data_IF_937891728546
#
_entry.id   IF_937891728546
#
_cell.length_a   1.000
_cell.length_b   1.000
_cell.length_c   1.000
_cell.angle_alpha   90.00
_cell.angle_beta   90.00
_cell.angle_gamma   90.00
#
_symmetry.space_group_name_H-M   'P 1'
#
loop_
_entity.id
_entity.type
_entity.pdbx_description
1 polymer ?
#
# COMPACT_ATOMS: atom_id res chain seq x y z
N UNK A 1 -24.55 -14.78 18.08
CA UNK A 1 -23.88 -13.07 17.17
C UNK A 1 -22.19 -14.45 17.11
N UNK A 2 -21.89 -14.46 16.03
CA UNK A 2 -20.32 -15.06 15.39
C UNK A 2 -18.98 -13.77 15.71
N UNK A 3 -17.99 -14.06 15.87
CA UNK A 3 -16.75 -13.61 16.27
C UNK A 3 -16.85 -12.32 14.35
N UNK A 4 -17.59 -13.23 14.08
CA UNK A 4 -17.05 -12.18 12.27
C UNK A 4 -18.30 -11.26 11.94
N UNK A 5 -19.20 -11.34 12.63
CA UNK A 5 -20.53 -10.54 12.78
C UNK A 5 -20.22 -9.48 13.94
N UNK A 6 -19.48 -9.58 14.99
CA UNK A 6 -19.04 -8.72 16.42
C UNK A 6 -18.19 -7.52 15.75
N UNK A 7 -16.94 -8.42 15.22
CA UNK A 7 -15.75 -8.19 14.14
C UNK A 7 -16.66 -6.96 13.40
N UNK A 8 -17.91 -7.11 12.08
CA UNK A 8 -17.84 -6.35 11.21
C UNK A 8 -18.64 -5.26 12.03
N UNK A 9 -19.60 -5.48 12.64
CA UNK A 9 -20.33 -4.30 14.04
C UNK A 9 -19.01 -3.25 14.42
N UNK A 10 -18.40 -3.37 15.11
CA UNK A 10 -17.27 -2.86 15.49
C UNK A 10 -16.26 -2.22 14.28
N UNK A 11 -15.61 -2.62 13.24
CA UNK A 11 -15.52 -2.10 12.14
C UNK A 11 -16.25 -1.07 11.68
N UNK A 12 -18.04 -1.34 11.66
CA UNK A 12 -18.93 -0.19 11.17
C UNK A 12 -19.29 0.65 11.98
N UNK A 13 -19.17 0.67 13.46
CA UNK A 13 -19.10 1.96 14.65
C UNK A 13 -17.84 2.54 14.82
N UNK A 14 -16.34 2.16 14.32
CA UNK A 14 -15.18 3.06 14.56
C UNK A 14 -15.12 4.01 13.28
N UNK A 15 -15.48 3.60 12.20
CA UNK A 15 -15.41 4.39 11.01
C UNK A 15 -16.89 4.79 10.52
N UNK A 16 -17.05 6.26 11.29
CA UNK A 16 -18.01 6.82 10.59
C UNK A 16 -18.65 6.83 9.29
N UNK A 17 -19.45 5.47 9.01
CA UNK A 17 -19.96 5.37 7.49
C UNK A 17 -19.98 6.43 6.62
N UNK A 18 -20.05 7.19 5.53
CA UNK A 18 -20.60 7.61 4.39
C UNK A 18 -21.02 6.60 3.73
N UNK A 19 -22.38 7.02 3.01
CA UNK A 19 -23.29 5.77 2.32
C UNK A 19 -22.42 5.00 0.80
N UNK A 20 -21.35 5.06 0.98
CA UNK A 20 -21.12 4.75 -0.13
C UNK A 20 -19.63 3.73 0.33
N UNK A 21 -19.50 3.69 1.57
CA UNK A 21 -18.37 2.72 2.54
C UNK A 21 -18.94 1.55 2.79
N UNK A 22 -18.69 0.50 2.36
CA UNK A 22 -19.08 -1.40 2.37
C UNK A 22 -18.04 -1.80 3.63
N UNK A 23 -18.61 -2.77 4.54
CA UNK A 23 -18.13 -3.95 4.64
C UNK A 23 -18.57 -5.09 4.33
N UNK A 24 -17.82 -5.17 3.31
CA UNK A 24 -18.21 -6.68 2.11
C UNK A 24 -17.39 -7.77 2.83
N UNK A 25 -17.80 -9.19 3.17
CA UNK A 25 -17.21 -10.44 3.24
C UNK A 25 -17.39 -10.76 2.32
N UNK A 26 -16.25 -11.02 1.72
CA UNK A 26 -16.01 -11.59 0.27
C UNK A 26 -16.22 -13.10 0.76
N UNK A 27 -16.57 -13.93 -0.07
CA UNK A 27 -16.87 -15.62 0.13
C UNK A 27 -15.99 -16.14 0.73
N UNK A 28 -15.47 -17.21 1.62
CA UNK A 28 -14.18 -18.13 1.96
C UNK A 28 -13.57 -18.29 0.57
N UNK A 29 -12.33 -18.02 0.36
CA UNK A 29 -11.51 -18.25 -0.70
C UNK A 29 -11.18 -20.02 -0.78
N UNK A 30 -11.78 -20.76 -1.82
CA UNK A 30 -10.73 -22.24 -1.76
C UNK A 30 -9.64 -22.12 -1.00
N UNK A 31 -8.81 -23.23 -0.57
CA UNK A 31 -7.96 -23.12 0.54
C UNK A 31 -8.43 -22.16 2.22
N UNK A 32 -8.49 -22.25 3.24
CA UNK A 32 -8.32 -22.27 4.55
C UNK A 32 -8.62 -20.73 4.76
N UNK A 33 -9.17 -19.83 4.21
CA UNK A 33 -8.91 -18.72 4.64
C UNK A 33 -10.32 -17.84 4.20
N UNK A 34 -10.81 -17.04 5.49
CA UNK A 34 -11.92 -16.09 5.79
C UNK A 34 -11.38 -14.75 5.25
N UNK A 35 -12.42 -13.74 4.37
CA UNK A 35 -11.27 -12.48 4.39
C UNK A 35 -13.01 -11.21 4.17
N UNK A 36 -12.83 -10.43 5.44
CA UNK A 36 -12.98 -9.28 5.62
C UNK A 36 -12.65 -8.23 4.47
N UNK A 37 -13.62 -7.16 3.79
CA UNK A 37 -13.28 -6.02 3.42
C UNK A 37 -13.79 -4.82 3.70
N UNK A 38 -13.32 -3.88 4.14
CA UNK A 38 -13.82 -2.47 4.83
C UNK A 38 -13.40 -1.24 4.20
N UNK A 39 -14.30 -1.51 3.14
CA UNK A 39 -14.14 0.15 2.26
C UNK A 39 -13.98 1.34 3.05
N UNK A 40 -13.09 2.41 3.12
CA UNK A 40 -13.41 3.79 3.73
C UNK A 40 -13.01 4.47 2.72
N UNK A 41 -13.35 5.76 2.50
CA UNK A 41 -12.98 6.76 1.70
C UNK A 41 -11.86 6.70 0.49
N UNK A 42 -11.79 6.02 -0.35
CA UNK A 42 -11.05 6.13 -1.13
C UNK A 42 -9.66 5.07 -1.02
N UNK A 43 -10.17 3.80 -0.29
CA UNK A 43 -9.54 2.76 0.38
C UNK A 43 -9.89 1.87 0.70
N UNK A 44 -9.49 0.23 1.01
CA UNK A 44 -9.75 -1.04 1.85
C UNK A 44 -9.16 -0.95 2.81
N UNK A 45 -9.56 -1.92 3.78
CA UNK A 45 -8.74 -2.24 5.04
C UNK A 45 -9.58 -3.97 4.76
N UNK A 46 -8.13 -5.04 4.59
CA UNK A 46 -8.36 -6.07 4.65
C UNK A 46 -8.21 -6.97 6.08
N UNK A 47 -9.01 -7.98 6.32
CA UNK A 47 -8.81 -9.06 7.48
C UNK A 47 -9.03 -10.18 6.94
N UNK A 48 -7.84 -11.19 7.15
CA UNK A 48 -7.93 -12.43 6.31
C UNK A 48 -7.81 -13.32 7.87
N UNK A 49 -8.18 -14.08 7.69
CA UNK A 49 -8.05 -15.32 9.13
C UNK A 49 -8.18 -16.58 8.33
N UNK A 50 -6.95 -17.51 8.84
CA UNK A 50 -6.26 -18.53 8.15
C UNK A 50 -6.78 -20.12 9.33
N UNK A 51 -7.03 -21.11 9.13
CA UNK A 51 -7.72 -22.02 9.91
C UNK A 51 -6.35 -22.36 10.90
N UNK A 52 -4.73 -22.11 10.42
CA UNK A 52 -3.96 -21.71 11.55
C UNK A 52 -3.65 -20.63 12.69
N UNK A 53 -5.25 -20.37 12.93
CA UNK A 53 -4.94 -19.46 13.99
C UNK A 53 -4.47 -18.13 13.29
N UNK A 54 -3.71 -18.18 12.25
CA UNK A 54 -2.81 -16.91 11.94
C UNK A 54 -4.00 -16.03 11.52
N UNK A 55 -3.90 -14.31 12.01
CA UNK A 55 -4.61 -13.48 10.97
C UNK A 55 -3.34 -12.57 10.39
N UNK A 56 -3.79 -11.87 9.46
CA UNK A 56 -3.63 -10.67 8.72
C UNK A 56 -4.45 -9.84 8.07
N UNK A 57 -4.01 -8.44 8.84
CA UNK A 57 -4.71 -7.36 8.44
C UNK A 57 -3.93 -6.67 7.73
N UNK A 58 -4.42 -5.84 6.55
CA UNK A 58 -4.07 -4.97 5.17
C UNK A 58 -4.65 -3.61 4.88
N UNK A 59 -3.72 -2.42 4.43
CA UNK A 59 -4.45 -1.79 3.80
C UNK A 59 -4.30 -2.39 2.35
N UNK A 60 -5.45 -2.00 1.62
CA UNK A 60 -6.19 -2.00 0.09
C UNK A 60 -4.91 -1.79 -0.88
N UNK A 61 -5.21 -2.04 -1.83
CA UNK A 61 -4.35 -1.25 -2.99
C UNK A 61 -4.90 0.38 -3.35
N UNK A 62 -4.37 0.82 -3.71
CA UNK A 62 -4.79 2.29 -4.44
C UNK A 62 -5.14 2.08 -6.08
N UNK A 63 -6.18 1.94 -6.17
CA UNK A 63 -6.43 2.62 -7.95
C UNK A 63 -6.43 1.18 -8.88
N UNK A 64 -7.16 1.66 -9.70
CA UNK A 64 -7.32 0.08 -10.77
C UNK A 64 -6.05 -0.03 -11.40
N UNK A 65 -6.25 -0.73 -12.60
CA UNK A 65 -5.00 -1.42 -13.72
C UNK A 65 -5.07 0.02 -14.36
N UNK A 66 -6.38 0.35 -14.85
CA UNK A 66 -6.25 1.71 -15.69
C UNK A 66 -5.91 2.48 -15.15
N UNK A 67 -5.81 3.26 -13.92
CA UNK A 67 -5.38 4.49 -13.27
C UNK A 67 -3.97 4.55 -12.90
N UNK A 68 -3.42 2.66 -13.65
CA UNK A 68 -1.73 2.21 -13.23
C UNK A 68 -1.29 2.88 -14.60
N UNK A 69 -2.08 2.32 -15.56
CA UNK A 69 -1.81 2.93 -16.80
C UNK A 69 -1.06 4.13 -17.25
N UNK A 70 -1.63 5.27 -17.33
CA UNK A 70 -1.47 6.35 -17.10
C UNK A 70 0.01 6.42 -16.75
N UNK A 71 0.56 5.84 -15.59
CA UNK A 71 1.38 5.90 -14.29
C UNK A 71 2.42 5.61 -15.08
N UNK A 72 2.95 4.94 -15.62
CA UNK A 72 3.88 3.55 -16.07
C UNK A 72 4.41 4.31 -17.89
N UNK A 73 3.74 5.02 -18.59
CA UNK A 73 3.63 5.28 -19.49
C UNK A 73 4.68 6.99 -19.98
N UNK A 74 5.26 7.34 -18.06
CA UNK A 74 5.65 8.39 -18.14
C UNK A 74 6.78 8.60 -18.96
N UNK A 75 7.69 8.82 -20.08
CA UNK A 75 8.37 9.55 -20.58
C UNK A 75 9.29 8.85 -21.60
N UNK A 76 9.98 7.31 -20.64
CA UNK A 76 10.92 6.75 -21.14
C UNK A 76 11.13 6.26 -22.79
N UNK A 77 9.73 5.65 -22.65
CA UNK A 77 9.17 4.33 -23.96
C UNK A 77 8.14 5.57 -24.79
N UNK A 78 7.79 5.67 -24.09
CA UNK A 78 6.20 6.51 -24.76
C UNK A 78 6.87 6.93 -26.10
N UNK A 79 7.60 8.13 -26.36
CA UNK A 79 7.76 8.60 -27.64
C UNK A 79 8.94 7.65 -28.05
N UNK A 80 8.89 6.73 -28.01
CA UNK A 80 9.17 5.76 -29.39
C UNK A 80 8.11 4.86 -29.35
N UNK A 81 7.00 4.54 -28.57
CA UNK A 81 6.37 3.90 -29.04
C UNK A 81 5.07 4.49 -30.00
N UNK A 82 5.02 5.65 -29.81
CA UNK A 82 4.34 7.00 -30.17
C UNK A 82 5.02 7.16 -31.74
N UNK A 83 6.12 6.32 -32.06
CA UNK A 83 6.99 6.69 -33.81
C UNK A 83 6.66 5.63 -33.95
N UNK A 84 7.06 3.95 -33.70
CA UNK A 84 7.17 2.63 -34.31
C UNK A 84 6.45 2.60 -35.22
N UNK A 85 6.55 2.08 -36.08
CA UNK A 85 6.24 2.00 -37.52
C UNK A 85 5.55 0.15 -37.24
N UNK A 86 5.86 -0.40 -36.87
CA UNK A 86 5.25 -1.40 -36.90
C UNK A 86 4.73 -1.88 -35.48
N UNK A 87 3.52 -3.25 -35.04
CA UNK A 87 3.52 -3.56 -33.91
C UNK A 87 5.10 -4.87 -33.47
N UNK A 88 5.62 -5.31 -34.31
CA UNK A 88 6.88 -5.93 -33.57
C UNK A 88 7.81 -4.70 -33.48
N UNK A 89 7.66 -3.61 -33.01
CA UNK A 89 8.71 -2.13 -32.58
C UNK A 89 7.56 -2.42 -31.39
N UNK A 90 6.59 -2.02 -31.31
CA UNK A 90 6.00 -1.64 -29.84
C UNK A 90 5.79 -2.90 -29.19
N UNK A 91 5.41 -4.17 -29.80
CA UNK A 91 6.46 -4.93 -28.82
C UNK A 91 7.57 -4.96 -28.12
N UNK A 92 8.58 -5.02 -28.81
CA UNK A 92 9.96 -4.56 -28.37
C UNK A 92 9.80 -3.69 -27.42
N UNK A 93 9.67 -2.71 -27.47
CA UNK A 93 9.48 -1.30 -26.72
C UNK A 93 8.66 -1.65 -25.55
N UNK A 94 7.53 -2.10 -25.58
CA UNK A 94 6.76 -2.40 -24.18
C UNK A 94 7.87 -3.64 -23.71
N UNK A 95 8.37 -4.90 -24.45
CA UNK A 95 9.05 -5.46 -22.84
C UNK A 95 10.19 -5.28 -22.58
N UNK A 96 10.85 -3.94 -23.15
CA UNK A 96 12.07 -3.17 -22.39
C UNK A 96 11.40 -2.36 -21.65
N UNK A 97 10.56 -1.82 -21.34
CA UNK A 97 10.00 -1.28 -20.57
C UNK A 97 9.73 -2.27 -19.47
N UNK A 98 8.68 -3.05 -19.46
CA UNK A 98 8.13 -4.01 -18.65
C UNK A 98 9.60 -4.53 -17.78
N UNK A 99 10.62 -5.02 -18.59
CA UNK A 99 11.93 -5.43 -18.17
C UNK A 99 12.70 -4.79 -17.11
N UNK A 100 12.59 -3.16 -17.60
CA UNK A 100 13.42 -2.04 -16.80
C UNK A 100 12.33 -2.26 -15.19
N UNK A 101 11.16 -1.80 -15.68
CA UNK A 101 10.21 -1.62 -14.58
C UNK A 101 10.28 -3.07 -13.64
N UNK A 102 10.46 -4.20 -13.76
CA UNK A 102 10.67 -5.72 -13.16
C UNK A 102 12.22 -5.50 -12.01
N UNK A 103 12.78 -4.72 -12.94
CA UNK A 103 14.26 -4.72 -12.12
C UNK A 103 14.16 -3.44 -10.96
N UNK A 104 13.24 -2.57 -11.14
CA UNK A 104 13.00 -1.21 -10.09
C UNK A 104 11.77 -1.36 -9.01
N UNK A 105 11.71 -2.60 -9.35
CA UNK A 105 10.21 -3.56 -8.50
C UNK A 105 11.41 -4.03 -7.38
N UNK A 106 11.93 -5.40 -8.10
CA UNK A 106 12.72 -5.59 -7.14
C UNK A 106 14.28 -5.08 -6.16
N UNK A 107 14.79 -4.29 -7.19
CA UNK A 107 15.50 -3.32 -6.17
C UNK A 107 15.15 -2.16 -5.31
N UNK A 108 13.57 -1.92 -5.13
CA UNK A 108 12.38 -1.64 -4.28
C UNK A 108 12.61 -2.23 -3.24
N UNK A 109 12.39 -3.76 -3.41
CA UNK A 109 11.88 -4.79 -2.07
C UNK A 109 13.02 -4.94 -1.54
N UNK A 110 14.53 -4.66 -2.31
CA UNK A 110 15.70 -4.90 -1.52
C UNK A 110 16.13 -4.02 -0.98
N UNK A 111 15.34 -2.38 -0.72
CA UNK A 111 15.36 -1.50 0.02
C UNK A 111 16.21 -0.56 -0.34
N UNK A 112 16.75 -1.10 -2.41
CA UNK A 112 17.99 0.03 -2.78
C UNK A 112 16.82 1.31 -3.21
N UNK A 113 16.73 2.09 -2.20
CA UNK A 113 16.27 3.41 -2.48
C UNK A 113 17.18 4.81 -3.26
N UNK A 114 18.23 4.83 -2.60
CA UNK A 114 19.18 6.10 -2.49
C UNK A 114 19.27 5.93 -4.15
N UNK A 115 19.61 4.59 -4.28
CA UNK A 115 20.30 4.64 -6.27
C UNK A 115 19.01 5.21 -6.96
N UNK A 116 18.24 5.47 -6.60
CA UNK A 116 17.06 5.85 -7.51
C UNK A 116 17.02 7.22 -6.75
N UNK A 117 16.72 7.61 -6.01
CA UNK A 117 16.97 9.44 -5.07
C UNK A 117 17.87 9.71 -6.34
N UNK A 118 19.44 9.43 -6.77
CA UNK A 118 20.39 10.57 -7.42
C UNK A 118 19.85 10.24 -8.75
N UNK A 119 19.43 9.34 -8.89
CA UNK A 119 18.64 9.57 -10.87
C UNK A 119 18.00 10.70 -11.08
N UNK A 120 17.04 10.95 -10.12
CA UNK A 120 16.30 12.07 -10.55
C UNK A 120 14.70 11.79 -11.11
N UNK A 121 14.36 12.68 -11.43
CA UNK A 121 12.45 12.63 -12.23
C UNK A 121 11.73 11.62 -11.70
N UNK A 122 10.99 11.07 -12.24
CA UNK A 122 9.33 10.76 -11.36
C UNK A 122 10.33 9.36 -10.47
N UNK A 123 10.99 8.63 -11.19
CA UNK A 123 11.81 7.53 -10.24
C UNK A 123 12.06 7.58 -8.99
N UNK A 124 12.67 9.31 -8.72
CA UNK A 124 13.50 9.54 -7.63
C UNK A 124 12.19 9.84 -6.55
N UNK A 125 11.08 10.54 -7.27
CA UNK A 125 9.65 10.62 -6.32
C UNK A 125 9.06 9.39 -5.55
N UNK A 126 9.30 8.00 -6.54
CA UNK A 126 8.63 7.52 -6.02
C UNK A 126 9.83 6.24 -5.06
N UNK A 127 11.25 6.19 -5.29
CA UNK A 127 12.01 5.93 -4.48
C UNK A 127 11.58 6.69 -2.26
N UNK A 128 11.42 7.90 -2.56
CA UNK A 128 10.97 9.13 -1.59
C UNK A 128 9.84 8.19 -0.82
N UNK A 129 8.73 7.93 -1.85
CA UNK A 129 7.55 7.25 -0.99
C UNK A 129 7.77 6.28 -0.36
N UNK A 130 8.78 5.02 -1.08
CA UNK A 130 8.65 3.72 -0.76
C UNK A 130 9.28 4.24 0.82
N UNK A 131 10.61 4.84 0.94
CA UNK A 131 11.78 5.24 2.31
C UNK A 131 10.51 5.91 3.13
N UNK A 132 9.73 6.42 3.01
CA UNK A 132 8.84 7.06 3.46
C UNK A 132 7.80 6.04 4.15
N UNK A 133 6.92 4.94 3.36
CA UNK A 133 6.39 3.24 3.96
C UNK A 133 7.09 2.89 4.92
N UNK A 134 8.26 2.66 4.68
CA UNK A 134 9.54 1.57 5.62
C UNK A 134 9.41 2.72 6.75
N UNK A 135 10.05 4.16 6.93
CA UNK A 135 9.83 4.58 8.15
C UNK A 135 8.03 4.70 9.06
N UNK A 136 7.25 5.50 8.28
CA UNK A 136 5.76 5.11 8.66
C UNK A 136 5.68 3.89 9.54
N UNK A 137 6.38 2.51 8.90
CA UNK A 137 6.06 1.50 9.23
C UNK A 137 6.32 1.14 10.25
N UNK A 138 7.83 1.58 10.59
CA UNK A 138 9.05 1.54 11.29
C UNK A 138 7.92 2.46 13.06
N UNK A 139 7.74 3.71 12.87
CA UNK A 139 7.07 4.58 13.79
C UNK A 139 6.08 4.03 14.21
N UNK A 140 4.81 3.40 13.58
CA UNK A 140 3.85 2.62 13.77
C UNK A 140 3.82 1.32 14.70
N UNK A 141 4.95 0.96 14.01
CA UNK A 141 5.34 -0.33 15.30
C UNK A 141 5.88 -0.27 16.61
N UNK A 142 6.85 0.62 16.57
CA UNK A 142 7.53 1.35 17.96
C UNK A 142 6.16 1.95 18.71
N UNK A 143 4.93 2.37 18.42
CA UNK A 143 3.94 3.11 18.85
C UNK A 143 3.11 2.26 19.77
N UNK A 144 2.70 1.01 18.39
CA UNK A 144 1.58 0.19 19.01
C UNK A 144 2.15 -1.02 19.76
N UNK A 145 3.78 -1.35 19.39
CA UNK A 145 4.03 -3.00 19.79
C UNK A 145 3.42 -3.96 19.23
N UNK A 146 3.55 -3.86 17.85
CA UNK A 146 3.23 -5.00 17.06
C UNK A 146 3.85 -4.66 16.12
N UNK A 147 4.27 -5.82 15.09
CA UNK A 147 4.97 -5.46 13.85
C UNK A 147 4.10 -4.67 12.61
N UNK A 148 4.11 -3.97 12.09
CA UNK A 148 3.83 -3.38 10.79
C UNK A 148 5.18 -3.18 9.87
N UNK A 149 4.70 -4.17 8.34
CA UNK A 149 5.21 -4.05 7.19
C UNK A 149 5.22 -3.14 6.23
N UNK A 150 5.83 -2.23 5.69
CA UNK A 150 5.51 -1.96 4.13
C UNK A 150 5.73 -2.83 3.39
N UNK A 151 5.11 -3.39 2.62
CA UNK A 151 5.50 -4.05 1.46
C UNK A 151 5.41 -3.66 0.21
N UNK A 152 6.46 -3.80 -1.12
CA UNK A 152 5.94 -3.83 -2.54
C UNK A 152 6.24 -4.79 -3.32
N UNK A 153 4.93 -5.12 -3.87
CA UNK A 153 4.90 -5.72 -5.25
C UNK A 153 4.08 -5.11 -6.20
N UNK A 154 3.49 -5.72 -6.77
CA UNK A 154 2.13 -5.25 -8.03
C UNK A 154 1.48 -4.06 -7.14
N UNK A 155 0.87 -4.22 -6.35
CA UNK A 155 0.73 -3.13 -5.47
C UNK A 155 1.28 -2.99 -4.00
N UNK A 156 1.81 -1.43 -3.52
CA UNK A 156 2.48 -1.50 -2.34
C UNK A 156 1.63 -0.73 -1.22
N UNK A 157 1.89 -1.48 0.27
CA UNK A 157 0.89 -1.40 1.28
C UNK A 157 1.38 -1.58 2.70
N UNK A 158 0.73 -1.36 3.70
CA UNK A 158 1.07 -1.76 4.98
C UNK A 158 -0.07 -3.03 5.33
N UNK A 159 0.80 -3.77 6.32
CA UNK A 159 0.58 -5.04 6.52
C UNK A 159 0.81 -5.38 7.71
N UNK A 160 0.21 -6.01 8.77
CA UNK A 160 0.05 -6.76 10.08
C UNK A 160 -0.26 -7.83 10.53
N UNK A 161 0.13 -9.42 11.21
CA UNK A 161 -0.18 -10.42 11.22
C UNK A 161 0.22 -11.05 12.68
N UNK A 162 -0.49 -11.62 13.05
CA UNK A 162 -0.64 -12.23 14.49
C UNK A 162 -0.94 -13.63 14.39
N UNK A 163 -0.76 -14.71 15.55
CA UNK A 163 -0.82 -15.87 15.94
C UNK A 163 -2.08 -15.58 17.01
N UNK A 164 -2.98 -16.31 16.56
CA UNK A 164 -4.57 -16.46 17.19
C UNK A 164 -4.70 -17.48 17.75
N UNK A 165 -4.04 -18.79 17.66
CA UNK A 165 -3.90 -19.88 18.43
C UNK A 165 -3.71 -19.52 19.81
N UNK A 166 -5.20 -20.43 20.35
CA UNK A 166 -5.66 -20.07 21.63
C UNK A 166 -6.47 -18.80 22.26
N UNK A 167 -6.49 -17.98 21.26
CA UNK A 167 -6.91 -17.24 22.31
C UNK A 167 -8.76 -16.98 22.17
N UNK A 168 -9.46 -16.56 22.74
CA UNK A 168 -10.98 -16.48 22.77
C UNK A 168 -11.16 -15.39 21.77
N UNK A 169 -12.25 -15.46 21.24
CA UNK A 169 -13.12 -14.48 20.67
C UNK A 169 -13.27 -13.25 21.07
N UNK A 170 -13.19 -13.00 22.29
CA UNK A 170 -12.88 -11.55 22.65
C UNK A 170 -11.06 -10.75 22.49
N UNK A 171 -10.23 -11.52 22.97
CA UNK A 171 -8.82 -11.35 22.80
C UNK A 171 -8.73 -10.96 21.27
N UNK A 172 -9.67 -12.06 20.20
CA UNK A 172 -9.34 -12.20 18.59
C UNK A 172 -9.75 -11.16 18.52
N UNK A 173 -10.83 -10.29 19.01
CA UNK A 173 -11.61 -9.08 18.87
C UNK A 173 -10.57 -8.31 18.76
N UNK A 174 -10.38 -7.58 20.00
CA UNK A 174 -9.09 -6.79 20.66
C UNK A 174 -7.99 -6.55 19.86
N UNK A 175 -6.95 -7.99 19.51
CA UNK A 175 -6.01 -7.82 18.96
C UNK A 175 -6.14 -7.81 17.74
N UNK A 176 -7.45 -7.73 16.85
CA UNK A 176 -7.74 -7.61 15.45
C UNK A 176 -7.66 -5.87 15.73
N UNK A 177 -8.86 -5.56 16.30
CA UNK A 177 -8.88 -4.14 16.40
C UNK A 177 -7.59 -3.13 16.37
N UNK A 178 -6.70 -3.99 17.39
CA UNK A 178 -5.52 -2.75 17.88
C UNK A 178 -4.52 -3.06 16.43
N UNK A 179 -4.88 -4.07 15.72
CA UNK A 179 -3.94 -3.96 14.10
C UNK A 179 -4.83 -3.20 13.09
N UNK A 180 -6.02 -2.88 13.32
CA UNK A 180 -6.81 -1.97 12.44
C UNK A 180 -6.96 -0.46 12.77
N UNK A 181 -6.00 -0.16 14.05
CA UNK A 181 -6.08 1.38 14.45
C UNK A 181 -4.46 1.27 13.65
N UNK A 182 -3.31 0.59 13.96
CA UNK A 182 -1.95 0.54 13.62
C UNK A 182 -1.90 0.81 11.92
N UNK A 183 -2.84 -0.20 10.97
CA UNK A 183 -2.68 0.22 9.70
C UNK A 183 -3.44 1.35 9.34
N UNK A 184 -4.52 2.22 10.14
CA UNK A 184 -5.23 3.32 9.67
C UNK A 184 -4.26 4.30 9.92
N UNK A 185 -4.17 4.53 10.75
CA UNK A 185 -2.76 5.19 11.89
C UNK A 185 -1.12 5.12 10.28
N UNK A 186 -0.44 4.19 9.86
CA UNK A 186 -0.03 4.32 9.13
C UNK A 186 0.03 4.89 7.66
N UNK A 187 -1.23 4.19 7.61
CA UNK A 187 -1.93 4.87 6.18
C UNK A 187 -2.15 6.72 6.29
N UNK A 188 -2.92 6.94 7.55
CA UNK A 188 -2.86 8.66 7.61
C UNK A 188 -1.58 9.36 7.52
N UNK A 189 -0.01 8.66 8.20
CA UNK A 189 0.92 9.10 7.93
C UNK A 189 1.57 8.84 6.69
N UNK A 190 1.50 7.89 5.87
CA UNK A 190 1.88 7.59 4.88
C UNK A 190 1.22 9.14 3.68
N UNK A 191 0.23 9.57 3.90
CA UNK A 191 -0.48 10.46 2.84
C UNK A 191 -0.44 11.78 3.72
N UNK A 192 0.26 11.96 4.87
CA UNK A 192 0.75 13.51 5.59
C UNK A 192 1.96 13.82 4.59
N UNK A 193 1.97 14.43 3.69
CA UNK A 193 2.94 15.59 2.82
C UNK A 193 3.36 16.11 3.72
N UNK A 194 3.45 16.59 4.63
CA UNK A 194 3.95 17.84 5.14
C UNK A 194 5.12 16.85 6.25
N UNK A 195 4.71 15.63 6.79
CA UNK A 195 5.61 14.86 7.21
C UNK A 195 6.16 14.08 6.50
N UNK A 196 5.55 13.74 5.86
CA UNK A 196 6.58 12.98 4.32
C UNK A 196 7.99 13.65 3.70
N UNK A 197 7.30 15.05 3.50
CA UNK A 197 8.76 16.22 3.15
C UNK A 197 9.31 16.59 4.38
N UNK A 198 9.37 16.14 5.58
CA UNK A 198 10.02 16.50 6.59
C UNK A 198 11.15 15.25 6.76
N UNK A 199 10.48 14.36 6.99
CA UNK A 199 11.34 13.08 6.91
C UNK A 199 12.64 12.81 5.35
N UNK A 200 11.91 13.03 4.05
CA UNK A 200 12.58 13.73 3.31
C UNK A 200 13.79 14.83 3.13
N UNK A 201 13.81 15.79 4.06
CA UNK A 201 14.55 16.37 3.84
C UNK A 201 15.45 16.45 5.03
N UNK A 202 15.05 15.56 6.11
CA UNK A 202 16.28 14.82 7.30
C UNK A 202 17.29 14.19 6.62
N UNK A 203 16.76 13.65 5.12
CA UNK A 203 17.60 12.32 4.25
C UNK A 203 17.99 13.07 3.51
N UNK A 204 18.25 14.76 3.55
CA UNK A 204 18.90 15.30 2.29
C UNK A 204 18.34 15.88 0.76
N UNK A 205 17.16 15.18 0.50
CA UNK A 205 16.08 14.85 -0.69
C UNK A 205 15.27 16.24 -0.52
N UNK A 206 15.60 16.88 -1.43
CA UNK A 206 15.08 18.25 -2.18
C UNK A 206 14.24 17.65 -3.19
N UNK A 207 12.39 17.58 -2.71
CA UNK A 207 11.39 17.31 -3.16
C UNK A 207 11.06 18.74 -3.71
N UNK A 208 11.65 19.22 -5.18
CA UNK A 208 11.22 20.95 -5.29
C UNK A 208 10.05 20.90 -5.67
N UNK A 209 8.92 21.47 -4.78
CA UNK A 209 8.05 22.42 -4.59
C UNK A 209 7.84 22.70 -6.23
N UNK A 210 6.84 22.36 -7.02
CA UNK A 210 6.74 23.06 -7.90
C UNK A 210 5.95 24.97 -7.24
N UNK A 211 7.05 25.58 -8.39
CA UNK A 211 7.08 27.22 -8.17
C UNK A 211 5.30 27.55 -9.12
N UNK A 212 4.49 27.85 -7.97
CA UNK A 212 3.30 28.53 -8.77
C UNK A 212 3.50 28.89 -9.95
N UNK A 213 3.22 28.90 -10.96
CA UNK A 213 3.00 29.86 -12.22
C UNK A 213 2.16 31.08 -11.38
N UNK A 214 2.85 32.22 -11.56
CA UNK A 214 2.30 33.47 -11.08
C UNK A 214 1.68 33.84 -12.71
N UNK A 215 -0.12 33.56 -12.21
CA UNK A 215 -1.14 34.02 -13.73
C UNK A 215 -0.64 35.84 -13.58
#
# INVERSE_FOLDING_TARGET
MSVVEKLRALLAEKFERRPWEKVELLPPLPSEKWMIAVRLHLFEIFIKAYKNGKIQVAAGPERTRDEISEFYLWRKYKRRYEKAVTEEEKKRILQKEYEEIGRIIEDFKQRRFEDYIKKGRVIAYFAGRHMWGDEVARRVSEKHGLEVEFRIDTESGFFTTFDSTGMDDEQLINETMKRVDAINEAREMFFNKELMNEFLAGKGIEIKRKRRRRV
#
